data_IF_572884210789
#
_entry.id   IF_572884210789
#
_cell.length_a   1.000
_cell.length_b   1.000
_cell.length_c   1.000
_cell.angle_alpha   90.00
_cell.angle_beta   90.00
_cell.angle_gamma   90.00
#
_symmetry.space_group_name_H-M   'P 1'
#
loop_
_entity.id
_entity.type
_entity.pdbx_description
1 polymer ?
#
# COMPACT_ATOMS: atom_id res chain seq x y z
N UNK A 1 22.52 -30.51 68.30
CA UNK A 1 22.27 -29.15 68.62
C UNK A 1 20.85 -28.93 67.60
N UNK A 2 19.99 -28.96 68.13
CA UNK A 2 18.90 -29.17 68.75
C UNK A 2 19.07 -27.57 69.02
N UNK A 3 18.17 -26.94 67.96
CA UNK A 3 17.12 -25.64 69.16
C UNK A 3 15.73 -25.51 68.72
N UNK A 4 14.77 -26.25 69.80
CA UNK A 4 13.19 -25.89 69.41
C UNK A 4 13.06 -24.42 70.21
N UNK A 5 12.98 -23.46 70.39
CA UNK A 5 11.51 -23.16 71.05
C UNK A 5 10.60 -22.62 70.28
N UNK A 6 9.53 -23.32 71.36
CA UNK A 6 7.90 -23.19 71.29
C UNK A 6 7.58 -21.72 71.94
N UNK A 7 5.90 -21.01 72.09
CA UNK A 7 4.81 -20.62 72.85
C UNK A 7 5.04 -19.04 72.46
N UNK A 8 3.35 -19.03 71.65
CA UNK A 8 2.37 -18.42 72.29
C UNK A 8 2.37 -17.01 72.57
N UNK A 9 0.90 -16.37 72.70
CA UNK A 9 -0.28 -16.34 72.53
C UNK A 9 -1.39 -15.51 71.69
N UNK A 10 -2.43 -15.36 71.01
CA UNK A 10 -3.97 -15.18 71.50
C UNK A 10 -4.05 -13.50 71.98
N UNK A 11 -5.01 -13.38 71.01
CA UNK A 11 -6.02 -11.42 70.95
C UNK A 11 -6.06 -10.94 69.80
N UNK A 12 -6.99 -11.70 68.90
CA UNK A 12 -8.59 -11.45 69.16
C UNK A 12 -8.83 -10.00 68.54
N UNK A 13 -9.77 -10.35 67.36
CA UNK A 13 -10.83 -9.27 67.01
C UNK A 13 -10.79 -8.29 66.25
N UNK A 14 -11.42 -8.43 65.09
CA UNK A 14 -12.14 -7.71 64.33
C UNK A 14 -12.75 -7.85 63.20
N UNK A 15 -14.14 -7.41 62.95
CA UNK A 15 -15.32 -8.01 62.07
C UNK A 15 -15.80 -6.86 61.84
N UNK A 16 -15.49 -6.44 60.41
CA UNK A 16 -16.58 -4.86 59.64
C UNK A 16 -16.13 -5.57 57.95
N UNK A 17 -16.91 -6.01 56.95
CA UNK A 17 -17.97 -6.12 56.60
C UNK A 17 -17.77 -5.26 54.95
N UNK A 18 -18.21 -6.19 54.15
CA UNK A 18 -18.66 -5.21 52.74
C UNK A 18 -17.91 -4.95 51.58
N UNK A 19 -17.95 -5.63 50.59
CA UNK A 19 -17.39 -5.25 49.35
C UNK A 19 -16.80 -5.88 48.07
N UNK A 20 -17.50 -6.55 47.56
CA UNK A 20 -17.45 -7.64 46.49
C UNK A 20 -16.50 -6.52 44.94
N UNK A 21 -15.17 -7.26 44.68
CA UNK A 21 -14.78 -6.82 43.60
C UNK A 21 -14.56 -8.13 43.28
N UNK A 22 -15.41 -8.92 42.29
CA UNK A 22 -14.92 -9.84 41.39
C UNK A 22 -14.17 -9.69 40.00
N UNK A 23 -12.64 -9.81 40.42
CA UNK A 23 -11.62 -9.56 39.03
C UNK A 23 -12.28 -10.07 37.74
N UNK A 24 -12.81 -9.54 37.67
CA UNK A 24 -13.17 -10.02 35.93
C UNK A 24 -12.05 -10.07 34.87
N UNK A 25 -11.36 -10.49 35.41
CA UNK A 25 -10.41 -10.90 34.10
C UNK A 25 -10.96 -10.72 32.96
N UNK A 26 -10.59 -10.10 31.75
CA UNK A 26 -11.56 -9.58 30.51
C UNK A 26 -10.69 -11.42 29.81
N UNK A 27 -11.90 -12.39 29.60
CA UNK A 27 -11.89 -13.79 28.85
C UNK A 27 -11.50 -13.38 27.48
N UNK A 28 -10.61 -13.63 27.10
CA UNK A 28 -9.81 -13.34 25.94
C UNK A 28 -10.33 -15.00 25.43
N UNK A 29 -11.75 -14.59 24.69
CA UNK A 29 -12.54 -15.93 24.41
C UNK A 29 -11.74 -16.10 22.60
N UNK A 30 -11.25 -17.93 22.51
CA UNK A 30 -10.44 -17.91 21.64
C UNK A 30 -11.52 -17.83 20.56
N UNK A 31 -11.00 -17.22 19.74
CA UNK A 31 -12.11 -16.79 18.69
C UNK A 31 -12.63 -15.65 17.96
N UNK A 32 -12.94 -14.61 19.30
CA UNK A 32 -13.05 -13.56 18.74
C UNK A 32 -12.23 -12.79 17.72
N UNK A 33 -12.70 -12.91 16.41
CA UNK A 33 -12.17 -12.02 15.57
C UNK A 33 -12.55 -10.94 16.02
N UNK A 34 -11.23 -9.92 15.56
CA UNK A 34 -11.42 -8.27 15.66
C UNK A 34 -12.76 -7.59 14.71
N UNK A 35 -13.26 -6.58 14.82
CA UNK A 35 -14.11 -5.95 14.38
C UNK A 35 -13.26 -5.57 13.19
N UNK A 36 -11.84 -5.42 13.23
CA UNK A 36 -10.90 -5.44 11.71
C UNK A 36 -11.61 -6.66 10.72
N UNK A 37 -11.02 -8.44 11.45
CA UNK A 37 -10.95 -9.15 11.01
C UNK A 37 -12.68 -9.26 10.70
N UNK A 38 -13.24 -9.18 11.18
CA UNK A 38 -15.06 -9.39 10.24
C UNK A 38 -15.10 -8.34 9.08
N UNK A 39 -14.63 -7.00 9.56
CA UNK A 39 -15.01 -5.82 8.72
C UNK A 39 -14.04 -6.47 7.17
N UNK A 40 -12.65 -7.72 7.47
CA UNK A 40 -12.14 -8.19 5.88
C UNK A 40 -12.50 -8.86 5.20
N UNK A 41 -13.23 -9.44 6.23
CA UNK A 41 -14.39 -11.08 5.67
C UNK A 41 -15.36 -10.46 5.16
N UNK A 42 -15.97 -9.66 5.54
CA UNK A 42 -17.32 -8.85 4.78
C UNK A 42 -16.98 -8.40 3.61
N UNK A 43 -15.64 -8.06 3.33
CA UNK A 43 -15.46 -7.15 2.17
C UNK A 43 -14.83 -8.65 1.48
N UNK A 44 -14.59 -9.65 1.80
CA UNK A 44 -14.29 -10.48 0.80
C UNK A 44 -15.39 -11.39 0.70
N UNK A 45 -16.08 -11.11 1.13
CA UNK A 45 -17.81 -12.01 1.18
C UNK A 45 -18.60 -11.09 0.10
N UNK A 46 -18.71 -9.78 0.59
CA UNK A 46 -19.16 -8.76 -0.46
C UNK A 46 -18.39 -8.56 -1.40
N UNK A 47 -18.91 -9.12 -2.62
CA UNK A 47 -18.06 -9.26 -3.85
C UNK A 47 -18.36 -8.22 -4.95
N UNK A 48 -18.65 -7.21 -4.02
CA UNK A 48 -19.31 -5.99 -4.58
C UNK A 48 -18.16 -4.91 -5.38
N UNK A 49 -17.33 -5.40 -6.02
CA UNK A 49 -16.31 -4.64 -6.75
C UNK A 49 -16.54 -3.30 -7.21
N UNK A 50 -16.18 -2.36 -6.46
CA UNK A 50 -16.59 -1.22 -6.80
C UNK A 50 -15.85 -0.74 -7.47
N UNK A 51 -16.25 -0.62 -9.20
CA UNK A 51 -15.38 0.50 -10.07
C UNK A 51 -14.79 2.19 -10.19
N UNK A 52 -15.93 2.38 -9.63
CA UNK A 52 -16.26 3.59 -9.71
C UNK A 52 -14.83 4.63 -9.65
N UNK A 53 -14.97 5.68 -10.48
CA UNK A 53 -13.91 6.35 -10.41
C UNK A 53 -13.62 7.69 -8.72
N UNK A 54 -12.63 7.62 -8.20
CA UNK A 54 -12.42 8.56 -7.10
C UNK A 54 -13.01 9.85 -7.08
N UNK A 55 -13.93 10.40 -6.84
CA UNK A 55 -14.79 11.47 -7.13
C UNK A 55 -13.57 12.82 -6.66
N UNK A 56 -12.87 12.55 -5.79
CA UNK A 56 -12.32 13.63 -5.30
C UNK A 56 -11.23 14.05 -6.28
N UNK A 57 -10.91 13.37 -7.69
CA UNK A 57 -9.97 13.45 -8.37
C UNK A 57 -10.47 13.99 -9.50
N UNK A 58 -12.17 14.35 -9.87
CA UNK A 58 -12.99 14.85 -10.64
C UNK A 58 -12.40 16.72 -10.65
N UNK A 59 -12.55 16.93 -9.53
CA UNK A 59 -12.25 18.41 -10.08
C UNK A 59 -11.01 19.16 -10.92
N UNK A 60 -10.00 17.76 -10.77
CA UNK A 60 -8.80 17.94 -11.57
C UNK A 60 -8.69 17.81 -12.85
N UNK A 61 -9.99 17.58 -13.57
CA UNK A 61 -10.45 16.67 -15.08
C UNK A 61 -9.78 18.14 -15.57
N UNK A 62 -9.49 17.78 -16.51
CA UNK A 62 -9.53 19.27 -17.82
C UNK A 62 -8.56 20.59 -17.04
N UNK A 63 -7.96 20.39 -15.77
CA UNK A 63 -6.77 21.00 -15.95
C UNK A 63 -5.65 21.14 -16.42
N UNK A 64 -4.82 21.72 -16.95
CA UNK A 64 -3.39 21.67 -17.57
C UNK A 64 -2.57 20.98 -17.16
N UNK A 65 -2.29 19.61 -16.22
CA UNK A 65 -2.06 18.48 -16.08
C UNK A 65 -2.48 17.20 -14.99
N UNK A 66 -3.00 16.40 -16.08
CA UNK A 66 -3.83 15.08 -15.26
C UNK A 66 -2.87 14.51 -14.27
N UNK A 67 -1.95 15.01 -13.93
CA UNK A 67 -0.89 14.18 -13.07
C UNK A 67 -0.80 14.81 -11.84
N UNK A 68 -0.79 14.23 -10.72
CA UNK A 68 -1.54 14.69 -9.44
C UNK A 68 0.01 14.36 -8.76
N UNK A 69 0.59 15.01 -7.92
CA UNK A 69 2.00 15.09 -6.90
C UNK A 69 1.50 13.43 -5.97
N UNK A 70 2.49 12.71 -5.88
CA UNK A 70 1.99 11.23 -5.22
C UNK A 70 3.45 12.02 -3.60
N UNK A 71 4.74 12.38 -4.37
CA UNK A 71 5.40 12.58 -3.03
C UNK A 71 6.86 12.77 -3.70
N UNK A 72 7.57 13.45 -3.23
CA UNK A 72 9.30 13.51 -3.57
C UNK A 72 10.09 12.49 -3.37
N UNK A 73 11.24 11.93 -3.59
CA UNK A 73 12.29 11.01 -3.80
C UNK A 73 13.42 11.83 -3.08
N UNK A 74 14.30 11.18 -2.41
CA UNK A 74 15.34 11.89 -1.60
C UNK A 74 16.42 12.75 -2.56
N UNK A 75 16.32 12.55 -3.70
CA UNK A 75 17.30 13.01 -4.71
C UNK A 75 16.45 14.13 -4.99
N UNK A 76 15.38 14.82 -4.69
CA UNK A 76 14.70 15.66 -5.00
C UNK A 76 13.79 15.49 -6.13
N UNK A 77 13.57 14.16 -6.98
CA UNK A 77 13.16 13.72 -8.49
C UNK A 77 11.53 13.45 -7.61
N UNK A 78 10.47 13.79 -8.62
CA UNK A 78 8.99 14.02 -8.06
C UNK A 78 8.08 12.64 -8.72
N UNK A 79 7.24 12.35 -7.50
CA UNK A 79 6.39 11.01 -8.28
C UNK A 79 5.04 11.58 -8.35
N UNK A 80 4.36 10.87 -9.31
CA UNK A 80 3.50 11.83 -9.36
C UNK A 80 2.67 10.52 -10.08
N UNK A 81 1.13 10.89 -9.78
CA UNK A 81 0.33 9.04 -10.69
C UNK A 81 -1.04 10.04 -11.57
N UNK A 82 -1.75 9.51 -12.02
CA UNK A 82 -2.66 9.98 -12.98
C UNK A 82 -4.14 9.21 -12.93
N UNK A 83 -4.36 10.17 -12.21
CA UNK A 83 -6.10 9.46 -11.20
C UNK A 83 -6.82 8.97 -12.36
N UNK A 84 -7.11 9.45 -13.55
CA UNK A 84 -7.86 9.28 -14.80
C UNK A 84 -7.41 8.06 -15.52
N UNK A 85 -6.13 7.66 -15.43
CA UNK A 85 -6.03 6.12 -15.85
C UNK A 85 -6.02 5.15 -15.27
N UNK A 86 -6.44 5.04 -14.30
CA UNK A 86 -7.08 4.30 -13.00
C UNK A 86 -7.86 3.34 -13.79
N UNK A 87 -7.57 1.84 -13.89
CA UNK A 87 -8.63 1.08 -14.47
C UNK A 87 -8.74 0.07 -13.21
N UNK A 88 -9.88 -0.10 -13.30
CA UNK A 88 -10.55 -1.41 -12.78
C UNK A 88 -11.15 -2.75 -13.32
N UNK A 89 -10.43 -3.81 -12.63
CA UNK A 89 -11.02 -5.23 -13.20
C UNK A 89 -11.82 -5.71 -12.25
N UNK A 90 -13.24 -5.55 -12.93
CA UNK A 90 -14.74 -6.07 -11.63
C UNK A 90 -14.49 -7.32 -11.63
N UNK A 91 -14.13 -8.39 -11.91
CA UNK A 91 -13.84 -9.68 -11.70
C UNK A 91 -12.71 -9.53 -9.87
N UNK A 92 -11.50 -9.07 -10.26
CA UNK A 92 -10.70 -9.57 -9.09
C UNK A 92 -10.63 -7.58 -8.13
N UNK A 93 -11.22 -6.56 -8.44
CA UNK A 93 -10.87 -5.53 -8.01
C UNK A 93 -9.56 -4.67 -8.16
N UNK A 94 -8.91 -5.48 -9.03
CA UNK A 94 -7.62 -5.04 -8.87
C UNK A 94 -7.31 -3.64 -9.80
N UNK A 95 -6.72 -2.53 -10.09
CA UNK A 95 -6.24 -1.07 -10.02
C UNK A 95 -4.98 -1.18 -11.03
N UNK A 96 -5.33 -1.26 -12.34
CA UNK A 96 -3.92 -0.51 -13.10
C UNK A 96 -4.27 1.06 -13.12
N UNK A 97 -2.82 1.58 -13.11
CA UNK A 97 -2.55 3.13 -12.24
C UNK A 97 -1.16 3.07 -13.27
N UNK A 98 -1.22 4.38 -14.02
CA UNK A 98 0.33 4.87 -14.24
C UNK A 98 0.90 5.91 -13.18
N UNK A 99 2.01 5.71 -13.15
CA UNK A 99 3.32 6.67 -12.00
C UNK A 99 3.59 7.06 -13.35
N UNK A 100 3.94 8.62 -12.59
CA UNK A 100 5.34 8.84 -13.40
C UNK A 100 6.59 9.75 -12.60
N UNK A 101 7.70 9.31 -13.39
CA UNK A 101 8.90 9.89 -11.85
C UNK A 101 9.42 11.20 -13.01
N UNK A 102 9.57 12.44 -12.32
CA UNK A 102 10.04 13.32 -12.97
C UNK A 102 11.45 13.41 -12.22
N UNK A 103 12.52 13.27 -12.90
CA UNK A 103 14.12 13.12 -12.40
C UNK A 103 14.92 14.60 -12.19
N UNK A 104 15.57 14.97 -11.12
CA UNK A 104 16.04 15.94 -11.09
C UNK A 104 17.45 16.25 -11.61
N UNK A 105 17.95 15.37 -12.16
CA UNK A 105 18.93 14.53 -13.31
C UNK A 105 18.93 13.63 -14.33
N UNK A 106 19.14 13.70 -15.26
CA UNK A 106 19.04 12.82 -16.19
C UNK A 106 19.79 11.68 -16.09
N UNK A 107 19.24 10.19 -16.12
CA UNK A 107 19.37 9.20 -16.55
C UNK A 107 20.04 8.49 -17.34
N UNK A 108 20.34 7.49 -17.88
CA UNK A 108 21.08 6.80 -19.06
C UNK A 108 20.33 5.21 -18.97
N UNK A 109 19.84 4.97 -19.79
CA UNK A 109 19.59 3.16 -20.23
C UNK A 109 20.33 2.98 -21.25
N UNK A 110 21.21 1.62 -21.16
CA UNK A 110 21.55 0.87 -22.33
C UNK A 110 20.68 0.16 -22.93
N UNK A 111 20.28 -0.15 -24.19
CA UNK A 111 19.80 -0.54 -25.24
C UNK A 111 20.72 -1.48 -25.65
N UNK A 112 21.24 -3.18 -25.91
CA UNK A 112 21.94 -3.44 -26.88
C UNK A 112 21.02 -4.69 -27.37
N UNK A 113 20.99 -5.11 -28.65
CA UNK A 113 20.81 -5.93 -29.47
C UNK A 113 21.80 -6.65 -30.14
N UNK A 114 21.46 -7.99 -31.26
CA UNK A 114 22.56 -7.91 -32.03
C UNK A 114 23.26 -7.26 -32.86
N UNK A 115 23.13 -6.32 -33.38
CA UNK A 115 23.07 -5.09 -34.50
C UNK A 115 23.23 -3.53 -34.14
N UNK A 116 23.19 -3.42 -33.16
CA UNK A 116 23.28 -1.83 -32.70
C UNK A 116 22.89 -1.74 -30.69
N UNK A 117 24.09 -1.12 -30.19
CA UNK A 117 23.56 -0.46 -28.99
C UNK A 117 23.31 0.75 -28.90
N UNK A 118 22.74 0.78 -28.50
CA UNK A 118 21.56 2.40 -28.25
C UNK A 118 21.56 3.10 -26.47
N UNK A 119 21.81 4.30 -26.17
CA UNK A 119 21.79 4.71 -25.06
C UNK A 119 21.00 5.73 -25.10
N UNK A 120 19.57 5.49 -24.14
CA UNK A 120 18.90 6.89 -24.24
C UNK A 120 19.02 7.31 -22.64
N UNK A 121 18.84 8.85 -23.00
CA UNK A 121 19.15 10.21 -21.87
C UNK A 121 17.61 10.33 -21.65
N UNK A 122 17.30 10.34 -20.20
CA UNK A 122 15.82 10.44 -20.28
C UNK A 122 15.91 11.28 -18.41
N UNK A 123 15.00 12.45 -18.48
CA UNK A 123 14.36 12.40 -17.23
C UNK A 123 13.27 12.52 -16.84
N UNK A 124 12.65 11.56 -17.23
CA UNK A 124 10.94 11.33 -16.97
C UNK A 124 10.68 9.21 -17.70
N UNK A 125 10.51 8.92 -16.50
CA UNK A 125 10.00 7.63 -16.75
C UNK A 125 8.39 6.98 -16.61
N UNK A 126 7.83 6.38 -16.81
CA UNK A 126 6.27 5.98 -16.74
C UNK A 126 6.33 4.90 -16.12
N UNK A 127 5.22 4.12 -15.11
CA UNK A 127 4.91 2.91 -14.79
C UNK A 127 3.68 2.53 -14.75
N UNK A 128 3.17 1.11 -15.06
CA UNK A 128 2.15 1.17 -14.96
C UNK A 128 1.88 0.06 -13.65
N UNK A 129 1.61 0.28 -12.75
CA UNK A 129 1.03 -0.31 -11.80
C UNK A 129 0.05 -1.42 -11.45
N UNK A 130 -0.11 -2.48 -11.34
CA UNK A 130 -1.24 -3.66 -10.99
C UNK A 130 -1.78 -3.20 -9.41
N UNK A 131 -2.81 -3.01 -8.96
CA UNK A 131 -2.73 -3.11 -7.47
C UNK A 131 -3.79 -3.65 -7.14
N UNK A 132 -3.83 -4.90 -6.60
CA UNK A 132 -4.70 -5.79 -5.69
C UNK A 132 -5.27 -4.91 -4.42
N UNK A 133 -5.92 -3.96 -4.14
CA UNK A 133 -6.11 -3.49 -3.16
C UNK A 133 -6.92 -4.50 -2.08
N UNK A 134 -7.40 -5.96 -2.00
CA UNK A 134 -7.95 -6.71 -1.17
C UNK A 134 -6.49 -7.25 -0.55
N UNK A 135 -6.00 -7.88 -1.03
CA UNK A 135 -4.73 -8.60 -1.05
C UNK A 135 -3.85 -7.83 -0.28
N UNK A 136 -3.60 -6.41 -0.64
CA UNK A 136 -2.57 -5.89 -0.47
C UNK A 136 -1.22 -6.29 -1.93
N UNK A 137 -1.43 -6.19 -2.49
CA UNK A 137 -0.36 -7.08 -3.48
C UNK A 137 -0.13 -5.97 -4.42
N UNK A 138 0.50 -6.25 -5.26
CA UNK A 138 1.01 -5.20 -6.65
C UNK A 138 1.96 -5.85 -7.62
N UNK A 139 1.78 -5.57 -8.66
CA UNK A 139 2.97 -5.99 -10.18
C UNK A 139 3.13 -4.63 -10.86
N UNK A 140 4.50 -4.28 -11.30
CA UNK A 140 4.41 -3.53 -12.38
C UNK A 140 4.55 -4.42 -13.74
N UNK A 141 3.70 -3.76 -14.50
CA UNK A 141 2.87 -4.66 -15.67
C UNK A 141 4.21 -3.47 -17.06
N UNK A 142 4.61 -2.41 -16.77
CA UNK A 142 5.23 -1.98 -18.05
C UNK A 142 5.76 -0.55 -17.62
N UNK A 143 7.30 -0.06 -17.92
CA UNK A 143 7.86 1.03 -18.11
C UNK A 143 8.27 1.24 -19.40
N UNK A 144 7.89 3.06 -19.32
CA UNK A 144 7.98 3.77 -20.45
C UNK A 144 9.46 4.41 -20.46
N UNK A 145 10.24 4.34 -21.19
CA UNK A 145 11.39 5.47 -20.76
C UNK A 145 10.91 6.58 -21.88
N UNK A 146 10.99 7.78 -21.33
CA UNK A 146 10.40 9.06 -22.32
C UNK A 146 11.88 9.73 -22.58
N UNK A 147 12.97 9.37 -23.53
CA UNK A 147 14.04 9.78 -24.00
C UNK A 147 13.71 11.61 -24.07
N UNK A 148 14.82 11.94 -24.05
CA UNK A 148 14.92 13.82 -24.45
C UNK A 148 15.27 14.24 -25.77
N UNK A 149 15.95 12.83 -26.30
CA UNK A 149 16.08 13.54 -28.11
C UNK A 149 16.27 11.66 -28.57
N UNK A 150 15.55 11.92 -29.97
CA UNK A 150 14.52 12.86 -29.86
C UNK A 150 13.10 12.77 -28.99
N UNK A 151 12.71 13.96 -28.94
CA UNK A 151 11.75 14.31 -27.99
C UNK A 151 10.62 13.37 -28.46
N UNK A 152 10.02 13.07 -28.00
CA UNK A 152 8.97 11.74 -27.76
C UNK A 152 9.32 10.31 -28.09
N UNK A 153 10.86 9.67 -28.06
CA UNK A 153 10.95 8.55 -28.08
C UNK A 153 10.71 8.02 -26.75
N UNK A 154 9.59 6.91 -26.94
CA UNK A 154 9.49 6.50 -26.08
C UNK A 154 9.55 4.45 -26.46
N UNK A 155 10.71 4.47 -25.26
CA UNK A 155 11.06 3.10 -25.03
C UNK A 155 9.61 2.18 -23.72
N UNK A 156 9.29 1.26 -24.97
CA UNK A 156 8.50 0.74 -23.85
C UNK A 156 8.56 -0.74 -22.79
N UNK A 157 9.00 -0.95 -21.56
CA UNK A 157 9.58 -2.31 -21.22
C UNK A 157 8.70 -2.94 -20.36
N UNK A 158 7.93 -3.80 -21.09
CA UNK A 158 7.22 -5.38 -20.07
C UNK A 158 7.74 -5.80 -18.76
N UNK A 159 7.13 -5.25 -17.67
CA UNK A 159 8.22 -5.48 -16.33
C UNK A 159 7.54 -7.02 -15.89
N UNK A 160 6.82 -7.35 -16.50
CA UNK A 160 5.31 -8.58 -16.53
C UNK A 160 5.61 -9.74 -17.43
N UNK A 161 5.21 -10.70 -17.12
CA UNK A 161 4.97 -11.37 -18.05
C UNK A 161 3.39 -11.51 -18.33
N UNK A 162 2.83 -13.03 -18.96
CA UNK A 162 1.32 -12.44 -19.25
C UNK A 162 0.59 -12.58 -17.82
N UNK A 163 1.06 -13.69 -17.29
CA UNK A 163 0.65 -13.24 -15.76
C UNK A 163 1.77 -12.63 -14.74
N UNK A 164 1.10 -11.48 -14.18
CA UNK A 164 1.96 -10.60 -13.33
C UNK A 164 2.51 -11.21 -11.86
N UNK A 165 3.46 -11.31 -11.58
CA UNK A 165 4.37 -11.41 -10.23
C UNK A 165 3.47 -10.60 -9.41
N UNK A 166 2.45 -11.24 -8.50
CA UNK A 166 2.13 -10.36 -7.37
C UNK A 166 2.96 -10.01 -6.32
N UNK A 167 3.37 -8.82 -5.99
CA UNK A 167 4.11 -8.99 -4.86
C UNK A 167 3.80 -8.16 -3.37
N UNK A 168 4.03 -8.06 -1.93
CA UNK A 168 3.64 -7.51 -1.14
C UNK A 168 3.63 -6.55 -0.99
N UNK A 169 2.63 -4.98 -0.70
CA UNK A 169 3.28 -3.90 -1.18
C UNK A 169 4.46 -3.30 0.17
N UNK A 170 5.45 -3.04 0.19
CA UNK A 170 6.04 -2.66 1.29
C UNK A 170 5.78 -1.43 1.73
N UNK A 171 6.12 -1.07 2.98
CA UNK A 171 6.03 -0.10 3.75
C UNK A 171 7.08 0.64 3.55
N UNK A 172 6.27 2.38 3.68
CA UNK A 172 7.34 3.49 2.47
C UNK A 172 7.59 3.23 1.13
N UNK A 173 7.26 2.30 0.51
CA UNK A 173 7.30 2.02 -0.79
C UNK A 173 6.34 3.09 -1.65
N UNK A 174 6.65 3.41 -3.14
CA UNK A 174 5.44 4.08 -3.83
C UNK A 174 4.29 3.58 -4.11
N UNK A 175 4.38 2.39 -4.02
CA UNK A 175 2.94 1.54 -4.31
C UNK A 175 1.93 1.81 -2.73
N UNK A 176 2.84 1.83 -1.66
CA UNK A 176 1.81 1.97 -0.30
C UNK A 176 1.21 3.73 -0.33
N UNK A 177 2.01 4.93 -1.09
CA UNK A 177 1.76 6.06 -1.40
C UNK A 177 0.45 5.86 -2.88
N UNK A 178 0.99 5.51 -3.27
CA UNK A 178 -0.22 5.20 -4.37
C UNK A 178 -1.48 4.20 -4.21
N UNK A 179 -1.59 3.43 -2.87
CA UNK A 179 -2.75 2.62 -2.75
C UNK A 179 -3.97 3.21 -2.40
N UNK A 180 -3.55 4.33 -1.51
CA UNK A 180 -3.91 5.52 -0.76
C UNK A 180 -4.98 5.84 -1.68
N UNK A 181 -4.96 6.63 -2.95
CA UNK A 181 -5.34 6.79 -4.29
C UNK A 181 -5.96 6.53 -4.78
N UNK A 182 -5.28 5.04 -4.96
CA UNK A 182 -6.04 4.09 -6.10
C UNK A 182 -7.05 2.80 -5.60
N UNK A 183 -7.02 2.88 -4.48
CA UNK A 183 -7.80 2.18 -3.41
C UNK A 183 -8.64 2.61 -2.73
N UNK A 184 -8.71 4.09 -2.57
CA UNK A 184 -10.21 4.64 -1.62
C UNK A 184 -10.99 4.86 -2.45
N UNK A 185 -11.96 4.67 -2.50
CA UNK A 185 -13.06 5.88 -2.13
C UNK A 185 -12.99 7.38 -1.76
N UNK A 186 -13.47 8.00 -2.65
CA UNK A 186 -12.92 9.42 -2.27
C UNK A 186 -14.21 9.66 -0.81
N UNK A 187 -13.68 10.02 0.27
CA UNK A 187 -14.17 10.06 1.54
C UNK A 187 -14.32 11.70 1.51
#
# INVERSE_FOLDING_TARGET
MENRVRWLAFGAIGLVVLGGLALIAPQSMPGAKSATDRRAEEIAQSKIVDCAPNPHFEKYRGLSSDWQHLRNQRDGSRIEFNPFTIACNPETGARDVWVQILRVRPEQEKFEDEKTIETISYTRDRYQYRIDCVGRTYAMLERRIMGDAPEDSVRTLPMSGAEPDMRPIQPGGVVEALAGPACSRGR
#
